data_IF_277619189219
#
_entry.id   IF_277619189219
#
_cell.length_a   1.000
_cell.length_b   1.000
_cell.length_c   1.000
_cell.angle_alpha   90.00
_cell.angle_beta   90.00
_cell.angle_gamma   90.00
#
_symmetry.space_group_name_H-M   'P 1'
#
loop_
_entity.id
_entity.type
_entity.pdbx_description
1 polymer ?
#
# COMPACT_ATOMS: atom_id res chain seq x y z
N UNK A 1 10.65 -66.15 50.81
CA UNK A 1 10.73 -66.42 48.81
C UNK A 1 9.55 -65.19 48.20
N UNK A 2 10.33 -64.46 47.33
CA UNK A 2 10.00 -63.27 46.94
C UNK A 2 10.19 -63.04 45.50
N UNK A 3 8.98 -62.74 44.77
CA UNK A 3 8.80 -62.85 43.48
C UNK A 3 7.32 -61.32 43.78
N UNK A 4 7.31 -60.10 42.81
CA UNK A 4 8.05 -59.10 42.04
C UNK A 4 7.19 -58.75 41.25
N UNK A 5 6.48 -57.93 41.61
CA UNK A 5 4.95 -57.01 40.94
C UNK A 5 5.64 -56.16 39.30
N UNK A 6 5.90 -56.50 38.13
CA UNK A 6 6.32 -55.94 37.25
C UNK A 6 4.98 -55.18 36.38
N UNK A 7 5.42 -53.77 36.60
CA UNK A 7 4.66 -52.77 36.09
C UNK A 7 4.41 -53.51 34.49
N UNK A 8 3.57 -53.38 33.67
CA UNK A 8 2.92 -53.10 32.41
C UNK A 8 3.49 -51.54 31.65
N UNK A 9 4.95 -51.92 31.18
CA UNK A 9 5.40 -50.91 30.38
C UNK A 9 3.90 -50.58 29.13
N UNK A 10 3.73 -49.42 28.97
CA UNK A 10 2.70 -49.52 27.81
C UNK A 10 3.80 -49.23 26.87
N UNK A 11 4.14 -49.72 25.90
CA UNK A 11 4.50 -49.86 24.55
C UNK A 11 3.98 -48.97 23.57
N UNK A 12 3.93 -47.63 23.65
CA UNK A 12 3.37 -46.54 22.43
C UNK A 12 4.31 -46.85 21.09
N UNK A 13 3.70 -46.86 20.22
CA UNK A 13 3.91 -47.43 18.97
C UNK A 13 4.83 -46.53 18.26
N UNK A 14 5.98 -46.88 17.76
CA UNK A 14 6.83 -46.07 16.87
C UNK A 14 6.34 -44.61 16.05
N UNK A 15 5.43 -45.41 15.32
CA UNK A 15 4.33 -44.48 14.50
C UNK A 15 3.77 -43.88 15.04
N UNK A 16 2.60 -43.66 16.34
CA UNK A 16 2.52 -42.51 17.22
C UNK A 16 3.01 -41.81 17.33
N UNK A 17 4.29 -41.94 17.79
CA UNK A 17 5.44 -40.97 18.01
C UNK A 17 6.63 -40.54 17.02
N UNK A 18 6.16 -41.26 15.83
CA UNK A 18 6.90 -40.12 14.29
C UNK A 18 5.64 -39.46 13.72
N UNK A 19 4.48 -39.60 14.14
CA UNK A 19 3.54 -38.84 13.55
C UNK A 19 2.85 -37.31 14.88
N UNK A 20 3.64 -37.70 15.90
CA UNK A 20 3.68 -36.62 16.85
C UNK A 20 4.68 -35.47 16.32
N UNK A 21 6.24 -36.46 16.27
CA UNK A 21 7.15 -35.54 16.03
C UNK A 21 7.19 -34.84 14.51
N UNK A 22 6.31 -35.55 13.53
CA UNK A 22 6.37 -34.98 12.30
C UNK A 22 5.26 -33.58 12.48
N UNK A 23 4.11 -33.83 13.43
CA UNK A 23 3.32 -32.96 13.42
C UNK A 23 3.63 -31.83 14.43
N UNK A 24 4.76 -32.18 15.54
CA UNK A 24 5.20 -31.41 16.29
C UNK A 24 6.51 -30.10 14.86
N UNK A 25 7.13 -30.73 14.07
CA UNK A 25 7.54 -30.27 13.19
C UNK A 25 7.26 -29.51 12.67
N UNK A 26 5.75 -29.34 11.89
CA UNK A 26 4.63 -28.65 10.83
C UNK A 26 4.16 -27.51 12.01
N UNK A 27 3.81 -28.01 13.63
CA UNK A 27 3.52 -26.65 14.03
C UNK A 27 4.22 -26.02 14.30
N UNK A 28 5.98 -26.19 14.62
CA UNK A 28 6.96 -25.17 14.46
C UNK A 28 6.67 -24.13 13.64
N UNK A 29 6.55 -24.47 12.23
CA UNK A 29 6.42 -23.66 11.31
C UNK A 29 5.39 -22.61 10.99
N UNK A 30 4.18 -23.06 11.72
CA UNK A 30 2.38 -22.45 11.68
C UNK A 30 2.13 -21.62 13.17
N UNK A 31 2.13 -20.25 12.59
CA UNK A 31 1.27 -19.97 13.46
C UNK A 31 0.10 -20.33 14.22
N UNK A 32 -0.48 -19.24 15.18
CA UNK A 32 -1.95 -20.19 16.27
C UNK A 32 -3.09 -20.19 15.50
N UNK A 33 -2.97 -19.55 14.05
CA UNK A 33 -4.23 -19.95 13.02
C UNK A 33 -3.91 -21.24 12.20
N UNK A 34 -2.87 -21.70 12.45
CA UNK A 34 -2.37 -22.60 10.95
C UNK A 34 -1.81 -22.41 9.97
N UNK A 35 -1.54 -20.92 9.72
CA UNK A 35 -1.53 -20.60 8.25
C UNK A 35 0.59 -20.77 8.77
N UNK A 36 1.49 -20.52 7.36
CA UNK A 36 3.14 -20.28 7.65
C UNK A 36 3.01 -19.07 8.51
N UNK A 37 4.18 -19.13 8.97
CA UNK A 37 4.67 -18.04 10.64
C UNK A 37 5.26 -17.26 9.83
N UNK A 38 4.67 -16.03 10.07
CA UNK A 38 4.47 -14.12 9.80
C UNK A 38 5.90 -14.12 10.14
N UNK A 39 7.16 -13.46 9.09
CA UNK A 39 8.36 -12.96 9.85
C UNK A 39 8.69 -11.90 9.32
N UNK A 40 7.25 -10.95 9.13
CA UNK A 40 7.59 -9.15 8.48
C UNK A 40 8.09 -8.99 10.44
N UNK A 41 8.10 -7.69 10.51
CA UNK A 41 8.25 -6.85 11.39
C UNK A 41 7.93 -5.55 11.42
N UNK A 42 8.11 -5.18 12.50
CA UNK A 42 7.39 -3.50 12.81
C UNK A 42 7.72 -2.40 11.10
N UNK A 43 8.42 -2.67 11.26
CA UNK A 43 9.89 -1.98 10.04
C UNK A 43 9.64 -2.31 8.61
N UNK A 44 9.45 -3.62 8.07
CA UNK A 44 8.56 -3.79 7.56
C UNK A 44 7.20 -3.30 7.13
N UNK A 45 6.46 -3.77 7.90
CA UNK A 45 5.02 -3.52 8.00
C UNK A 45 4.83 -1.89 7.82
N UNK A 46 5.93 -1.11 8.64
CA UNK A 46 5.98 0.54 9.08
C UNK A 46 5.76 0.56 7.08
N UNK A 47 7.24 0.27 6.62
CA UNK A 47 7.50 0.57 4.98
C UNK A 47 6.74 0.52 3.89
N UNK A 48 5.81 -0.91 4.34
CA UNK A 48 4.43 -1.24 3.31
C UNK A 48 3.51 -0.54 3.61
N UNK A 49 3.16 -0.06 4.91
CA UNK A 49 1.75 1.35 4.85
C UNK A 49 2.46 2.57 3.79
N UNK A 50 3.93 3.05 4.56
CA UNK A 50 4.17 4.07 3.96
C UNK A 50 4.46 4.24 2.29
N UNK A 51 4.90 3.12 1.87
CA UNK A 51 4.53 3.00 0.20
C UNK A 51 3.47 2.83 -0.69
N UNK A 52 2.76 2.43 0.34
CA UNK A 52 0.95 2.51 -0.12
C UNK A 52 0.52 3.82 -0.13
N UNK A 53 0.56 4.42 1.13
CA UNK A 53 0.32 5.92 1.00
C UNK A 53 0.91 6.76 -0.07
N UNK A 54 1.98 6.91 -0.22
CA UNK A 54 2.89 7.95 -1.19
C UNK A 54 2.24 7.21 -2.39
N UNK A 55 1.55 7.36 -3.30
CA UNK A 55 0.80 7.16 -4.54
C UNK A 55 0.59 7.86 -5.48
N UNK A 56 -0.20 7.99 -6.59
CA UNK A 56 -0.49 9.05 -7.10
C UNK A 56 -1.37 10.45 -6.57
N UNK A 57 -2.01 9.54 -5.14
CA UNK A 57 -2.90 10.56 -4.66
C UNK A 57 -2.40 11.84 -4.44
N UNK A 58 -0.66 12.23 -3.98
CA UNK A 58 -0.11 12.73 -3.31
C UNK A 58 -0.08 13.89 -4.40
N UNK A 59 -0.15 13.93 -5.70
CA UNK A 59 -0.13 14.54 -6.96
C UNK A 59 -0.93 15.26 -7.15
N UNK A 60 -2.13 15.23 -6.74
CA UNK A 60 -3.47 16.01 -6.57
C UNK A 60 -3.67 16.32 -5.55
N UNK A 61 -2.86 16.28 -4.20
CA UNK A 61 -3.12 16.29 -3.05
C UNK A 61 -2.67 17.59 -2.88
N UNK A 62 -1.49 18.17 -3.61
CA UNK A 62 -1.17 19.31 -3.97
C UNK A 62 -1.54 20.67 -4.32
N UNK A 63 -2.01 20.30 -5.58
CA UNK A 63 -3.42 21.05 -6.07
C UNK A 63 -4.54 21.04 -5.09
N UNK A 64 -5.10 20.22 -4.52
CA UNK A 64 -6.12 20.44 -3.42
C UNK A 64 -5.56 21.66 -2.32
N UNK A 65 -4.32 21.40 -1.76
CA UNK A 65 -3.97 22.10 -0.39
C UNK A 65 -3.22 23.96 -1.67
N UNK A 66 -3.41 23.70 -2.42
CA UNK A 66 -3.05 25.09 -2.95
C UNK A 66 -4.61 25.80 -3.36
N UNK A 67 -5.32 24.84 -3.53
CA UNK A 67 -6.50 25.90 -3.88
C UNK A 67 -7.14 26.52 -2.16
N UNK A 68 -7.39 25.55 -0.72
CA UNK A 68 -7.03 25.45 0.25
C UNK A 68 -6.18 26.99 0.78
N UNK A 69 -5.31 26.91 0.45
CA UNK A 69 -4.29 28.00 0.84
C UNK A 69 -3.39 27.70 1.68
N UNK A 70 -2.81 28.65 2.10
CA UNK A 70 -1.49 27.75 3.47
C UNK A 70 -1.85 28.18 4.43
N UNK A 71 -3.33 28.60 5.22
CA UNK A 71 -3.98 28.29 6.77
C UNK A 71 -4.56 27.03 6.39
N UNK A 72 -5.40 26.90 5.78
CA UNK A 72 -6.46 25.68 5.80
C UNK A 72 -5.92 24.54 5.13
N UNK A 73 -5.10 24.71 4.15
CA UNK A 73 -4.20 23.62 3.86
C UNK A 73 -4.02 22.69 4.69
N UNK A 74 -2.74 23.09 5.27
CA UNK A 74 -2.10 22.38 6.46
C UNK A 74 -3.48 22.04 7.76
N UNK A 75 -4.36 22.83 8.00
CA UNK A 75 -4.74 22.63 9.10
C UNK A 75 -5.88 20.99 8.80
N UNK A 76 -6.46 21.36 7.75
CA UNK A 76 -7.36 20.32 6.87
C UNK A 76 -6.33 18.88 6.97
N UNK A 77 -4.91 19.18 6.54
CA UNK A 77 -4.02 17.76 6.65
C UNK A 77 -3.81 17.29 7.73
N UNK A 78 -3.98 18.22 9.05
CA UNK A 78 -3.55 17.68 10.74
C UNK A 78 -4.98 17.12 10.91
N UNK A 79 -6.07 17.54 10.34
CA UNK A 79 -7.50 16.60 10.41
C UNK A 79 -7.58 15.94 10.06
N UNK A 80 -7.33 15.65 9.01
CA UNK A 80 -7.17 14.03 8.18
C UNK A 80 -6.01 13.50 8.64
N UNK A 81 -5.18 13.36 9.49
CA UNK A 81 -4.19 12.76 9.93
C UNK A 81 -4.60 12.16 11.26
N UNK A 82 -5.32 13.47 11.86
CA UNK A 82 -6.20 12.41 12.86
C UNK A 82 -6.78 11.59 12.74
N UNK A 83 -7.96 12.11 12.13
CA UNK A 83 -8.69 10.95 11.83
C UNK A 83 -8.54 9.44 11.29
N UNK A 84 -7.22 9.74 9.93
CA UNK A 84 -6.56 8.38 9.87
C UNK A 84 -6.08 7.68 10.54
N UNK A 85 -5.16 8.08 12.10
CA UNK A 85 -4.58 7.84 12.50
C UNK A 85 -5.84 6.94 13.81
N UNK A 86 -6.67 7.46 14.31
CA UNK A 86 -7.67 7.08 15.39
C UNK A 86 -8.87 5.92 14.39
N UNK A 87 -8.66 5.85 13.30
CA UNK A 87 -9.75 4.48 11.82
C UNK A 87 -8.42 3.77 12.41
N UNK A 88 -7.10 3.95 12.03
CA UNK A 88 -6.02 3.14 11.95
C UNK A 88 -6.09 1.98 13.11
N UNK A 89 -6.29 2.60 14.59
CA UNK A 89 -6.19 2.62 16.04
C UNK A 89 -7.33 1.02 16.21
N UNK A 90 -8.40 1.63 15.73
CA UNK A 90 -10.10 0.82 15.67
C UNK A 90 -9.64 -0.46 14.57
N UNK A 91 -8.81 -0.26 13.65
CA UNK A 91 -8.74 -1.36 12.71
C UNK A 91 -7.65 -2.08 13.41
N UNK A 92 -6.63 -1.90 13.61
CA UNK A 92 -5.78 -2.65 14.70
C UNK A 92 -6.52 -3.40 15.48
N UNK A 93 -7.50 -2.72 16.51
CA UNK A 93 -8.13 -3.37 17.51
C UNK A 93 -8.99 -4.46 16.93
N UNK A 94 -10.03 -4.36 15.84
CA UNK A 94 -10.77 -5.43 15.60
C UNK A 94 -9.69 -6.47 14.56
N UNK A 95 -8.67 -6.65 14.66
CA UNK A 95 -7.92 -7.42 13.68
C UNK A 95 -8.21 -8.48 14.38
N UNK A 96 -8.49 -8.88 15.82
CA UNK A 96 -8.79 -10.19 16.15
C UNK A 96 -10.13 -9.64 17.06
N UNK A 97 -11.23 -10.79 16.67
CA UNK A 97 -12.17 -11.05 17.39
C UNK A 97 -12.79 -11.96 18.77
N UNK A 98 -13.29 -11.00 19.93
CA UNK A 98 -12.99 -11.90 20.98
C UNK A 98 -11.89 -11.68 22.03
N UNK A 99 -11.13 -12.87 22.54
CA UNK A 99 -9.98 -12.53 22.82
C UNK A 99 -8.93 -11.35 22.44
N UNK A 100 -8.37 -10.25 22.57
CA UNK A 100 -6.65 -9.70 21.77
C UNK A 100 -6.00 -10.43 21.33
N UNK A 101 -5.88 -11.71 22.52
CA UNK A 101 -4.36 -12.83 22.42
C UNK A 101 -4.66 -14.26 21.20
N UNK A 102 -5.96 -14.18 21.57
CA UNK A 102 -6.31 -16.18 21.08
C UNK A 102 -7.42 -15.63 19.90
N UNK A 103 -8.04 -14.84 20.00
CA UNK A 103 -9.61 -14.50 19.33
C UNK A 103 -9.28 -14.98 17.60
N UNK A 104 -10.13 -15.21 16.67
CA UNK A 104 -9.94 -15.24 15.55
C UNK A 104 -9.44 -13.96 14.41
N UNK A 105 -8.67 -13.97 14.45
CA UNK A 105 -7.79 -12.99 13.18
C UNK A 105 -8.50 -12.83 11.96
N UNK A 106 -8.80 -11.82 11.64
CA UNK A 106 -9.81 -11.32 10.32
C UNK A 106 -8.48 -10.29 9.25
N UNK A 107 -8.50 -11.23 8.23
CA UNK A 107 -7.46 -11.13 7.51
C UNK A 107 -7.52 -9.90 6.30
N UNK A 108 -9.18 -9.62 6.13
CA UNK A 108 -9.84 -8.79 5.09
C UNK A 108 -10.48 -7.88 6.42
N UNK A 109 -10.62 -6.52 5.85
CA UNK A 109 -11.68 -5.29 6.06
C UNK A 109 -13.37 -5.88 6.45
N UNK A 110 -13.54 -6.59 5.73
CA UNK A 110 -15.00 -7.65 5.62
C UNK A 110 -14.76 -8.11 5.90
N UNK A 111 -14.18 -9.17 6.79
CA UNK A 111 -13.92 -10.90 7.40
C UNK A 111 -14.08 -9.34 9.36
N UNK A 112 -13.60 -8.54 9.25
CA UNK A 112 -13.22 -7.81 10.66
C UNK A 112 -14.96 -7.08 10.62
N UNK A 113 -15.76 -6.43 10.07
CA UNK A 113 -16.62 -5.97 9.78
C UNK A 113 -18.09 -7.50 10.11
N UNK A 114 -17.94 -8.25 9.47
CA UNK A 114 -18.80 -9.44 9.64
C UNK A 114 -18.76 -9.82 10.68
N UNK A 115 -17.31 -9.89 11.50
CA UNK A 115 -16.98 -10.52 12.67
C UNK A 115 -17.32 -9.75 13.67
N UNK A 116 -17.41 -8.66 13.79
CA UNK A 116 -17.80 -7.18 14.56
C UNK A 116 -18.92 -6.87 14.61
N UNK A 117 -19.59 -6.63 13.05
CA UNK A 117 -20.95 -5.96 13.19
C UNK A 117 -22.24 -6.53 12.59
N UNK A 118 -21.59 -7.19 11.98
CA UNK A 118 -22.84 -8.84 11.38
C UNK A 118 -23.67 -8.11 10.25
N UNK A 119 -24.05 -8.47 9.37
CA UNK A 119 -25.67 -8.32 9.04
C UNK A 119 -25.85 -7.53 7.72
N UNK A 120 -26.60 -6.22 7.28
CA UNK A 120 -26.78 -5.76 6.49
C UNK A 120 -25.57 -4.83 6.12
N UNK A 121 -25.20 -4.36 7.43
CA UNK A 121 -23.28 -3.45 7.32
C UNK A 121 -22.49 -3.95 6.85
N UNK A 122 -22.17 -5.36 6.68
CA UNK A 122 -21.19 -5.87 6.06
C UNK A 122 -21.37 -5.59 4.38
N UNK A 123 -22.55 -5.65 3.51
CA UNK A 123 -23.05 -5.37 2.77
C UNK A 123 -22.81 -3.60 1.79
N UNK A 124 -22.84 -2.93 2.94
CA UNK A 124 -22.55 -1.32 2.78
C UNK A 124 -21.41 -1.18 2.79
N UNK A 125 -20.60 -1.60 3.87
CA UNK A 125 -18.96 -1.65 3.87
C UNK A 125 -18.36 -2.43 2.95
N UNK A 126 -18.90 -3.51 2.39
CA UNK A 126 -18.27 -3.95 1.38
C UNK A 126 -18.57 -3.39 -0.27
N UNK A 127 -19.36 -2.59 -0.19
CA UNK A 127 -19.74 -1.88 -1.36
C UNK A 127 -18.90 -0.73 -1.07
N UNK A 128 -18.88 0.16 -0.09
CA UNK A 128 -17.87 1.57 -0.03
C UNK A 128 -16.58 0.75 -0.48
N UNK A 129 -15.94 0.12 -0.03
CA UNK A 129 -14.36 -0.63 -0.31
C UNK A 129 -14.24 -1.11 -1.23
N UNK A 130 -15.52 -1.93 -2.01
CA UNK A 130 -14.84 -2.42 -3.34
C UNK A 130 -15.10 -1.34 -4.50
N UNK A 131 -16.17 -0.38 -4.25
CA UNK A 131 -16.07 1.19 -4.66
C UNK A 131 -14.33 2.23 -4.99
N UNK A 132 -14.10 2.24 -3.69
CA UNK A 132 -12.66 2.64 -3.47
C UNK A 132 -11.62 2.08 -4.07
N UNK A 133 -11.43 0.77 -3.82
CA UNK A 133 -10.66 -0.13 -4.21
C UNK A 133 -10.74 -0.30 -6.45
N UNK A 134 -11.58 -0.35 -7.09
CA UNK A 134 -12.00 0.14 -8.41
C UNK A 134 -11.54 1.39 -8.32
N UNK A 135 -12.03 2.50 -7.94
CA UNK A 135 -11.66 3.72 -8.09
C UNK A 135 -9.73 4.13 -8.01
N UNK A 136 -9.57 3.65 -7.12
CA UNK A 136 -8.01 3.60 -7.23
C UNK A 136 -7.22 2.78 -8.48
N UNK A 137 -8.49 1.61 -8.68
CA UNK A 137 -7.23 1.10 -10.05
C UNK A 137 -7.25 1.75 -11.12
N UNK A 138 -8.79 2.49 -11.19
CA UNK A 138 -9.32 3.05 -12.44
C UNK A 138 -7.81 4.36 -12.52
N UNK A 139 -7.94 5.08 -11.37
CA UNK A 139 -6.46 6.03 -11.35
C UNK A 139 -5.46 5.72 -11.69
N UNK A 140 -4.99 4.65 -10.98
CA UNK A 140 -3.42 3.96 -11.61
C UNK A 140 -3.49 3.98 -12.79
N UNK A 141 -4.20 3.27 -13.50
CA UNK A 141 -4.14 3.36 -15.07
C UNK A 141 -4.22 4.68 -16.00
N UNK A 142 -5.34 5.26 -15.70
CA UNK A 142 -5.16 6.70 -16.16
C UNK A 142 -3.79 7.54 -15.69
N UNK A 143 -3.52 7.45 -14.76
CA UNK A 143 -2.37 8.11 -14.25
C UNK A 143 -0.76 7.87 -15.25
N UNK A 144 -0.46 6.22 -14.90
CA UNK A 144 0.86 5.55 -15.69
C UNK A 144 0.37 5.97 -16.93
N UNK A 145 -1.02 5.75 -17.74
CA UNK A 145 -1.23 6.22 -19.24
C UNK A 145 -0.38 7.48 -19.52
N UNK A 146 -0.94 8.38 -18.47
CA UNK A 146 -0.31 9.72 -19.09
C UNK A 146 1.09 10.08 -18.95
N UNK A 147 1.53 9.15 -17.64
CA UNK A 147 3.16 9.62 -17.75
C UNK A 147 3.64 8.52 -18.40
N UNK A 148 3.36 7.54 -18.88
CA UNK A 148 4.02 6.87 -20.46
C UNK A 148 4.06 8.17 -21.53
N UNK A 149 3.12 8.41 -21.71
CA UNK A 149 2.57 8.90 -23.02
C UNK A 149 3.52 10.24 -22.31
N UNK A 150 3.94 10.83 -21.63
CA UNK A 150 4.80 11.96 -21.52
C UNK A 150 6.03 11.52 -22.07
N UNK A 151 6.78 10.33 -21.02
CA UNK A 151 8.45 9.60 -21.17
C UNK A 151 8.21 9.52 -23.03
N UNK A 152 7.28 9.22 -24.08
CA UNK A 152 7.68 8.74 -24.85
C UNK A 152 7.16 9.90 -25.88
N UNK A 153 6.76 11.19 -25.48
CA UNK A 153 6.76 12.50 -26.13
C UNK A 153 8.02 13.09 -26.07
N UNK A 154 8.64 13.15 -24.75
CA UNK A 154 9.92 13.89 -24.63
C UNK A 154 10.81 12.67 -25.42
N UNK A 155 11.21 11.76 -25.64
CA UNK A 155 12.02 11.01 -26.11
C UNK A 155 11.50 11.17 -27.54
N UNK A 156 10.53 11.69 -28.24
CA UNK A 156 10.35 11.70 -29.51
C UNK A 156 10.81 13.21 -30.19
N UNK A 157 10.69 14.19 -28.83
CA UNK A 157 11.22 15.22 -29.21
C UNK A 157 12.89 14.97 -29.09
N UNK A 158 13.31 14.30 -28.33
CA UNK A 158 14.86 14.43 -28.39
C UNK A 158 15.62 13.82 -29.50
N UNK A 159 14.20 12.53 -30.19
CA UNK A 159 14.99 12.32 -31.49
C UNK A 159 14.95 13.14 -32.30
N UNK A 160 14.00 13.76 -32.71
CA UNK A 160 12.91 14.19 -33.81
C UNK A 160 12.90 15.61 -33.93
N UNK A 161 13.72 16.34 -33.21
CA UNK A 161 13.50 17.65 -32.52
C UNK A 161 12.37 18.46 -32.24
N UNK A 162 11.75 19.67 -32.08
CA UNK A 162 10.50 19.88 -31.52
C UNK A 162 9.86 20.25 -32.77
N UNK A 163 10.48 20.20 -34.30
CA UNK A 163 9.69 20.98 -35.25
C UNK A 163 8.37 19.72 -35.54
N UNK A 164 8.44 18.31 -34.42
CA UNK A 164 8.10 17.54 -34.67
C UNK A 164 6.53 17.18 -33.73
N UNK A 165 5.45 16.79 -34.57
CA UNK A 165 4.06 17.23 -33.38
C UNK A 165 3.61 16.03 -32.41
N UNK A 166 4.95 14.92 -32.38
CA UNK A 166 4.63 13.77 -31.61
C UNK A 166 3.45 13.04 -31.06
N UNK A 167 2.59 13.12 -31.92
CA UNK A 167 1.33 12.76 -31.15
C UNK A 167 1.35 11.30 -30.60
N UNK A 168 0.86 11.07 -29.36
CA UNK A 168 0.60 9.63 -28.81
C UNK A 168 -0.53 9.59 -28.36
N UNK A 169 -1.43 8.32 -28.65
CA UNK A 169 -2.57 8.37 -27.88
C UNK A 169 -2.35 7.44 -26.84
N UNK A 170 -3.46 7.66 -25.59
CA UNK A 170 -3.05 7.02 -24.35
C UNK A 170 -3.41 5.46 -24.55
N UNK A 171 -4.94 5.60 -25.23
CA UNK A 171 -5.41 4.23 -24.94
C UNK A 171 -4.54 2.61 -25.74
N UNK A 172 -3.16 2.82 -26.04
CA UNK A 172 -2.17 1.72 -25.97
C UNK A 172 -1.59 1.62 -24.42
N UNK A 173 -1.52 2.34 -24.22
CA UNK A 173 -0.84 2.21 -22.66
C UNK A 173 -1.92 2.08 -22.00
N UNK A 174 -2.87 2.42 -21.61
CA UNK A 174 -4.17 2.19 -20.57
C UNK A 174 -4.30 0.50 -20.91
N UNK A 175 -4.15 -0.11 -22.00
CA UNK A 175 -4.51 -1.64 -21.73
C UNK A 175 -2.83 -2.34 -21.54
N UNK A 176 -1.99 -1.93 -21.50
CA UNK A 176 -0.19 -2.44 -21.56
C UNK A 176 -0.08 -2.48 -19.89
N UNK A 177 -0.85 -0.87 -19.21
CA UNK A 177 -1.05 -0.97 -18.46
C UNK A 177 -1.67 -2.55 -17.44
N UNK A 178 -2.81 -2.32 -18.19
CA UNK A 178 -3.83 -2.96 -17.68
C UNK A 178 -3.67 -4.44 -17.65
N UNK A 179 -2.72 -5.45 -18.85
CA UNK A 179 -2.19 -6.62 -18.98
C UNK A 179 -1.20 -6.52 -18.06
N UNK A 180 -0.26 -5.79 -17.12
CA UNK A 180 0.96 -5.92 -16.36
C UNK A 180 -0.05 -6.00 -15.01
N UNK A 181 -1.54 -5.49 -14.66
CA UNK A 181 -1.66 -5.34 -13.78
C UNK A 181 -2.48 -6.76 -13.35
N UNK A 182 -3.13 -7.95 -14.50
CA UNK A 182 -3.66 -9.20 -14.84
C UNK A 182 -2.16 -9.68 -14.23
N UNK A 183 -1.27 -9.94 -14.44
CA UNK A 183 -0.03 -10.42 -14.29
C UNK A 183 -0.08 -10.03 -12.95
N UNK A 184 0.61 -9.06 -12.38
CA UNK A 184 0.61 -8.72 -10.97
C UNK A 184 -0.45 -9.30 -10.21
N UNK A 185 -1.82 -9.48 -10.44
CA UNK A 185 -3.01 -10.03 -10.01
C UNK A 185 -2.70 -11.41 -9.90
N UNK A 186 -2.07 -12.56 -10.16
CA UNK A 186 -1.57 -13.69 -10.15
C UNK A 186 -0.56 -14.07 -9.18
N UNK A 187 0.33 -12.91 -8.14
CA UNK A 187 1.22 -13.39 -7.35
C UNK A 187 0.37 -12.98 -6.19
N UNK A 188 0.15 -14.13 -5.25
CA UNK A 188 -0.95 -14.45 -4.49
C UNK A 188 0.01 -13.55 -3.25
N UNK A 189 1.32 -13.56 -2.75
CA UNK A 189 2.08 -13.60 -1.93
C UNK A 189 2.13 -12.13 -1.03
N UNK A 190 1.94 -11.50 -0.43
CA UNK A 190 2.81 -10.40 0.16
C UNK A 190 4.42 -10.23 0.53
N UNK A 191 4.99 -11.54 0.86
CA UNK A 191 5.95 -11.98 0.96
C UNK A 191 7.62 -11.45 0.44
N UNK A 192 6.54 -11.94 -1.43
CA UNK A 192 7.35 -11.48 -2.16
C UNK A 192 7.51 -10.44 -3.26
N UNK A 193 6.36 -9.35 -2.70
CA UNK A 193 6.63 -8.23 -2.82
C UNK A 193 7.01 -6.68 -2.32
N UNK A 194 7.95 -7.24 -1.25
CA UNK A 194 8.52 -6.43 -0.62
C UNK A 194 9.70 -5.29 -1.37
N UNK A 195 10.21 -6.07 -2.62
CA UNK A 195 10.99 -5.16 -3.49
C UNK A 195 10.25 -4.23 -4.18
N UNK A 196 8.59 -4.64 -4.69
CA UNK A 196 7.84 -3.54 -5.31
C UNK A 196 7.84 -2.33 -4.30
N UNK A 197 7.47 -2.39 -3.28
CA UNK A 197 7.31 -1.17 -2.14
C UNK A 197 9.12 -0.46 -2.05
N UNK A 198 9.89 -1.26 -1.65
CA UNK A 198 11.17 -0.88 -1.82
C UNK A 198 11.53 0.47 -2.92
N UNK A 199 11.04 -0.34 -4.79
CA UNK A 199 11.18 0.25 -5.63
C UNK A 199 10.03 1.85 -5.72
N UNK A 200 9.06 1.41 -4.90
CA UNK A 200 8.08 2.45 -5.28
C UNK A 200 8.62 3.84 -3.61
N UNK A 201 9.07 2.87 -2.75
CA UNK A 201 9.38 4.11 -2.01
C UNK A 201 10.48 5.11 -2.59
N UNK A 202 11.42 4.31 -3.51
CA UNK A 202 12.61 5.45 -4.44
C UNK A 202 11.84 6.27 -5.49
N UNK A 203 11.04 5.45 -5.81
CA UNK A 203 10.76 6.55 -6.77
C UNK A 203 10.20 8.18 -6.49
N UNK A 204 9.09 7.22 -5.33
CA UNK A 204 8.18 7.83 -4.12
C UNK A 204 9.43 9.46 -3.93
N UNK A 205 10.55 9.34 -2.93
CA UNK A 205 11.39 9.89 -2.76
C UNK A 205 11.63 10.78 -3.66
N UNK A 206 12.26 10.24 -4.82
CA UNK A 206 12.53 10.98 -6.04
C UNK A 206 11.63 11.61 -6.56
N UNK A 207 10.28 11.45 -7.06
CA UNK A 207 9.63 12.43 -7.39
C UNK A 207 9.35 13.71 -6.53
N UNK A 208 9.45 13.52 -5.19
CA UNK A 208 8.86 14.36 -4.00
C UNK A 208 9.89 15.45 -4.44
N UNK A 209 11.68 14.83 -3.93
CA UNK A 209 12.62 15.52 -4.15
C UNK A 209 12.43 16.52 -5.30
N UNK A 210 12.15 16.26 -6.22
CA UNK A 210 12.33 16.99 -7.81
C UNK A 210 11.22 17.91 -7.53
N UNK A 211 10.04 17.59 -7.26
CA UNK A 211 8.97 18.35 -6.73
C UNK A 211 9.24 19.56 -6.11
N UNK A 212 9.76 19.39 -4.80
CA UNK A 212 10.85 19.91 -4.03
C UNK A 212 11.41 21.11 -4.71
N UNK A 213 12.83 20.39 -5.39
CA UNK A 213 13.56 21.34 -5.59
C UNK A 213 13.25 22.29 -6.67
N UNK A 214 12.68 22.12 -7.88
CA UNK A 214 11.35 22.68 -8.81
C UNK A 214 10.50 23.75 -8.33
N UNK A 215 10.29 23.54 -7.08
CA UNK A 215 9.06 24.95 -6.49
C UNK A 215 10.19 25.46 -5.86
N UNK A 216 11.38 25.19 -5.21
CA UNK A 216 12.07 26.39 -4.24
C UNK A 216 12.80 27.21 -5.40
N UNK A 217 13.71 26.81 -6.24
CA UNK A 217 13.97 27.57 -7.19
C UNK A 217 12.85 28.22 -8.08
N UNK A 218 11.69 28.27 -8.45
CA UNK A 218 11.12 28.62 -8.90
C UNK A 218 10.37 30.05 -7.95
N UNK A 219 10.34 29.96 -6.32
CA UNK A 219 10.32 30.82 -5.71
C UNK A 219 11.20 31.68 -5.48
N UNK A 220 12.82 31.12 -5.43
CA UNK A 220 13.76 32.00 -5.45
C UNK A 220 13.25 32.68 -6.93
N UNK A 221 13.65 32.83 -8.02
CA UNK A 221 13.31 32.86 -9.22
C UNK A 221 12.30 34.43 -9.24
N UNK A 222 11.70 34.04 -8.83
CA UNK A 222 9.99 34.55 -8.94
C UNK A 222 10.77 36.02 -7.84
N UNK A 223 11.29 35.70 -6.76
CA UNK A 223 11.78 36.93 -6.01
C UNK A 223 12.61 37.23 -6.46
N UNK A 224 13.76 36.86 -6.94
CA UNK A 224 14.87 37.84 -8.00
C UNK A 224 14.28 38.25 -8.71
N UNK A 225 13.29 38.09 -9.59
CA UNK A 225 12.95 39.11 -10.56
C UNK A 225 11.82 40.45 -10.10
N UNK A 226 10.96 39.81 -9.08
CA UNK A 226 10.36 41.45 -8.61
C UNK A 226 11.27 42.05 -7.62
N UNK A 227 12.85 41.70 -7.53
CA UNK A 227 13.53 42.65 -6.75
C UNK A 227 14.14 43.55 -8.03
N UNK A 228 13.87 42.75 -8.86
CA UNK A 228 14.84 43.38 -10.31
C UNK A 228 14.09 44.41 -11.24
N UNK A 229 12.99 44.27 -10.82
CA UNK A 229 11.53 44.88 -12.11
C UNK A 229 10.80 45.38 -11.20
N UNK A 230 10.70 45.95 -9.84
CA UNK A 230 9.27 46.34 -8.98
C UNK A 230 8.17 46.99 -9.77
N UNK A 231 8.45 47.57 -11.41
CA UNK A 231 7.32 48.54 -11.94
C UNK A 231 6.93 47.99 -13.54
N UNK A 232 7.18 46.46 -13.59
CA UNK A 232 6.61 46.28 -15.00
C UNK A 232 5.49 45.21 -14.68
N UNK A 233 4.23 45.78 -15.31
CA UNK A 233 2.41 44.92 -15.21
C UNK A 233 2.55 43.83 -15.96
N UNK A 234 2.60 42.80 -15.18
CA UNK A 234 2.20 41.35 -15.53
C UNK A 234 1.16 41.61 -16.74
N UNK A 235 1.17 41.66 -17.86
CA UNK A 235 0.29 41.08 -19.31
C UNK A 235 0.22 39.48 -18.85
#
# INVERSE_FOLDING_TARGET
>A
MAVGNGGAKKVVAPMEVSVEAGNAGDAAWMDDDGRPRRSGTFWTASAHIITAVIGSGVLSLAWAIAQLGWVAGPAVMLLFAAVIYYTSTLLAECYRTGDPATGKRNYTYMDAVRSNLGGPKVIFCGVIQYANLVGVAIGYTIASSISMRAIRRADCFHANGHADPCKSSSNPYMILFGLVQIVFSQIPDFDQIWWLSIVAAVMSFTYSGIGLSLGITQTICMSSELQTYPFLPSY
#
